data_IF_937069612941
#
_entry.id   IF_937069612941
#
_cell.length_a   1.000
_cell.length_b   1.000
_cell.length_c   1.000
_cell.angle_alpha   90.00
_cell.angle_beta   90.00
_cell.angle_gamma   90.00
#
_symmetry.space_group_name_H-M   'P 1'
#
loop_
_entity.id
_entity.type
_entity.pdbx_description
1 polymer ?
#
# COMPACT_ATOMS: atom_id res chain seq x y z
N UNK A 1 -38.01 -19.09 -66.04
CA UNK A 1 -37.59 -17.94 -64.84
C UNK A 1 -38.04 -18.73 -63.50
N UNK A 2 -39.44 -19.15 -63.53
CA UNK A 2 -39.79 -19.81 -61.90
C UNK A 2 -39.43 -21.01 -61.85
N UNK A 3 -38.81 -21.63 -62.57
CA UNK A 3 -37.89 -22.91 -61.93
C UNK A 3 -36.37 -22.69 -61.79
N UNK A 4 -36.33 -21.73 -61.99
CA UNK A 4 -34.28 -20.83 -61.80
C UNK A 4 -34.60 -20.54 -60.51
N UNK A 5 -35.61 -19.73 -60.35
CA UNK A 5 -35.77 -18.67 -59.09
C UNK A 5 -35.99 -19.89 -58.05
N UNK A 6 -36.70 -21.10 -58.37
CA UNK A 6 -37.25 -22.27 -57.08
C UNK A 6 -35.68 -22.73 -56.84
N UNK A 7 -34.96 -23.05 -58.08
CA UNK A 7 -33.72 -23.60 -57.30
C UNK A 7 -32.32 -22.53 -56.93
N UNK A 8 -32.46 -21.66 -57.11
CA UNK A 8 -31.87 -20.30 -56.18
C UNK A 8 -32.05 -20.24 -55.08
N UNK A 9 -33.66 -20.36 -54.48
CA UNK A 9 -34.15 -20.46 -53.39
C UNK A 9 -33.15 -21.89 -52.39
N UNK A 10 -33.61 -22.79 -53.31
CA UNK A 10 -33.11 -24.22 -52.65
C UNK A 10 -31.61 -24.49 -52.56
N UNK A 11 -30.77 -23.69 -53.29
CA UNK A 11 -29.08 -23.70 -53.06
C UNK A 11 -29.19 -22.29 -52.21
N UNK A 12 -29.64 -21.20 -51.45
CA UNK A 12 -29.41 -20.27 -50.86
C UNK A 12 -29.58 -20.97 -49.42
N UNK A 13 -31.36 -21.84 -49.61
CA UNK A 13 -31.14 -22.61 -48.19
C UNK A 13 -30.33 -23.81 -48.22
N UNK A 14 -30.00 -24.60 -48.62
CA UNK A 14 -28.67 -25.39 -48.51
C UNK A 14 -27.76 -25.20 -48.28
N UNK A 15 -27.39 -23.77 -49.07
CA UNK A 15 -25.93 -22.96 -47.94
C UNK A 15 -26.09 -22.54 -46.64
N UNK A 16 -27.17 -21.80 -46.50
CA UNK A 16 -27.65 -21.86 -45.01
C UNK A 16 -27.42 -22.78 -43.99
N UNK A 17 -28.04 -23.87 -44.06
CA UNK A 17 -27.94 -24.99 -43.57
C UNK A 17 -26.92 -25.77 -43.75
N UNK A 18 -26.15 -25.82 -44.38
CA UNK A 18 -24.32 -26.22 -44.51
C UNK A 18 -23.88 -25.31 -43.53
N UNK A 19 -24.21 -23.66 -43.66
CA UNK A 19 -23.36 -22.81 -42.66
C UNK A 19 -23.91 -23.03 -41.07
N UNK A 20 -24.65 -23.52 -41.01
CA UNK A 20 -25.47 -24.21 -39.67
C UNK A 20 -24.61 -24.95 -39.10
N UNK A 21 -24.50 -25.95 -40.07
CA UNK A 21 -23.57 -27.29 -39.50
C UNK A 21 -22.18 -27.01 -39.08
N UNK A 22 -21.44 -25.54 -40.16
CA UNK A 22 -20.03 -25.80 -39.97
C UNK A 22 -20.16 -25.02 -38.87
N UNK A 23 -20.80 -23.55 -38.09
CA UNK A 23 -20.83 -23.01 -37.20
C UNK A 23 -21.28 -24.22 -35.92
N UNK A 24 -22.00 -25.19 -35.99
CA UNK A 24 -21.97 -25.93 -34.56
C UNK A 24 -20.77 -26.97 -34.67
N UNK A 25 -19.93 -27.33 -36.10
CA UNK A 25 -18.63 -27.98 -35.88
C UNK A 25 -17.82 -27.24 -35.03
N UNK A 26 -17.64 -25.98 -35.34
CA UNK A 26 -16.81 -24.96 -34.86
C UNK A 26 -17.05 -24.53 -33.33
N UNK A 27 -18.94 -24.64 -32.68
CA UNK A 27 -18.84 -24.99 -31.60
C UNK A 27 -17.98 -25.58 -30.37
N UNK A 28 -17.72 -26.85 -31.04
CA UNK A 28 -16.90 -28.23 -30.29
C UNK A 28 -15.94 -27.39 -30.29
N UNK A 29 -15.00 -26.63 -30.49
CA UNK A 29 -13.63 -26.47 -30.31
C UNK A 29 -14.07 -25.28 -29.45
N UNK A 30 -14.06 -25.10 -28.56
CA UNK A 30 -13.82 -24.08 -27.26
C UNK A 30 -12.58 -23.45 -27.07
N UNK A 31 -12.43 -21.62 -27.71
CA UNK A 31 -10.99 -21.64 -27.32
C UNK A 31 -11.15 -20.58 -26.42
N UNK A 32 -10.11 -19.94 -25.94
CA UNK A 32 -9.59 -18.60 -25.11
C UNK A 32 -10.03 -17.43 -25.77
N UNK A 33 -11.17 -16.56 -25.49
CA UNK A 33 -11.43 -15.56 -26.67
C UNK A 33 -10.23 -14.49 -25.83
N UNK A 34 -9.32 -14.42 -24.86
CA UNK A 34 -8.61 -14.00 -24.55
C UNK A 34 -7.05 -14.28 -23.51
N UNK A 35 -6.17 -13.67 -24.21
CA UNK A 35 -5.03 -14.18 -23.32
C UNK A 35 -5.06 -13.95 -21.97
N UNK A 36 -4.61 -14.89 -20.79
CA UNK A 36 -4.67 -14.72 -19.60
C UNK A 36 -3.93 -16.38 -18.40
N UNK A 37 -4.02 -15.88 -17.50
CA UNK A 37 -3.86 -17.03 -16.50
C UNK A 37 -5.53 -17.43 -15.97
N UNK A 38 -5.17 -19.25 -16.89
CA UNK A 38 -6.76 -20.33 -16.25
C UNK A 38 -6.98 -20.30 -14.70
N UNK A 39 -7.71 -20.01 -14.44
CA UNK A 39 -8.24 -20.59 -13.01
C UNK A 39 -8.40 -22.43 -12.79
N UNK A 40 -9.08 -22.65 -12.03
CA UNK A 40 -9.35 -23.90 -11.82
C UNK A 40 -10.43 -24.20 -12.92
N UNK A 41 -10.48 -25.26 -13.07
CA UNK A 41 -11.30 -26.19 -13.85
C UNK A 41 -12.55 -26.31 -12.96
N UNK A 42 -13.79 -25.94 -13.55
CA UNK A 42 -14.86 -26.19 -13.22
C UNK A 42 -15.70 -27.33 -13.72
N UNK A 43 -15.77 -27.44 -14.57
CA UNK A 43 -16.04 -28.46 -15.55
C UNK A 43 -15.39 -29.87 -15.63
N UNK A 44 -15.57 -31.48 -14.92
CA UNK A 44 -14.23 -32.23 -15.49
C UNK A 44 -14.92 -33.11 -16.73
N UNK A 45 -14.00 -33.86 -17.43
CA UNK A 45 -13.18 -34.44 -18.62
C UNK A 45 -14.61 -35.32 -18.51
N UNK A 46 -15.50 -35.56 -19.77
CA UNK A 46 -16.61 -36.27 -19.33
C UNK A 46 -18.10 -35.73 -19.12
N UNK A 47 -18.21 -34.52 -18.51
CA UNK A 47 -19.06 -33.94 -18.57
C UNK A 47 -19.80 -33.36 -19.90
N UNK A 48 -20.95 -33.08 -19.97
CA UNK A 48 -21.71 -32.54 -21.18
C UNK A 48 -21.51 -30.89 -20.52
N UNK A 49 -21.22 -29.99 -21.51
CA UNK A 49 -20.99 -28.53 -21.22
C UNK A 49 -21.83 -28.06 -22.27
N UNK A 50 -22.80 -26.92 -22.00
CA UNK A 50 -23.92 -26.26 -22.61
C UNK A 50 -23.69 -24.74 -23.27
N UNK A 51 -24.06 -24.38 -24.16
CA UNK A 51 -23.97 -23.09 -24.09
C UNK A 51 -25.05 -21.77 -22.85
N UNK A 52 -25.52 -22.33 -22.25
CA UNK A 52 -26.29 -21.90 -21.78
C UNK A 52 -25.98 -22.15 -19.96
N UNK A 53 -24.75 -22.58 -19.62
CA UNK A 53 -24.23 -22.89 -18.51
C UNK A 53 -23.48 -21.96 -17.86
N UNK A 54 -23.80 -21.43 -16.97
CA UNK A 54 -23.49 -19.97 -16.37
C UNK A 54 -21.61 -19.89 -15.53
N UNK A 55 -21.72 -21.02 -15.33
CA UNK A 55 -20.57 -21.64 -14.81
C UNK A 55 -19.33 -21.39 -15.09
N UNK A 56 -19.93 -22.17 -16.71
CA UNK A 56 -18.63 -21.94 -17.74
C UNK A 56 -17.63 -23.40 -17.43
N UNK A 57 -16.16 -23.22 -18.63
CA UNK A 57 -15.70 -24.62 -18.36
C UNK A 57 -14.36 -23.97 -17.25
N UNK A 58 -13.87 -22.81 -17.43
CA UNK A 58 -12.77 -22.52 -16.50
C UNK A 58 -12.79 -20.58 -16.67
N UNK A 59 -12.58 -20.37 -15.93
CA UNK A 59 -12.40 -18.33 -15.65
C UNK A 59 -10.82 -18.49 -15.87
N UNK A 60 -10.65 -17.39 -17.13
CA UNK A 60 -9.85 -16.72 -17.65
C UNK A 60 -9.65 -15.67 -16.94
N UNK A 61 -8.45 -15.01 -16.59
CA UNK A 61 -7.78 -13.62 -15.86
C UNK A 61 -7.25 -13.30 -16.26
N UNK A 62 -7.35 -11.95 -17.03
CA UNK A 62 -6.07 -11.29 -17.49
C UNK A 62 -5.27 -10.46 -16.44
N UNK A 63 -3.91 -10.63 -16.01
CA UNK A 63 -3.32 -10.44 -14.43
C UNK A 63 -1.97 -9.49 -14.97
N UNK A 64 -1.51 -9.93 -16.42
CA UNK A 64 -0.83 -8.46 -16.81
C UNK A 64 -1.23 -7.88 -18.25
N UNK A 65 -1.58 -6.89 -18.37
CA UNK A 65 -1.24 -5.73 -17.14
C UNK A 65 -2.42 -5.66 -16.18
N UNK A 66 -2.46 -4.99 -14.55
CA UNK A 66 -3.70 -5.19 -14.13
C UNK A 66 -4.00 -3.90 -13.66
N UNK A 67 -5.28 -3.66 -13.49
CA UNK A 67 -6.06 -2.55 -12.79
C UNK A 67 -6.01 -2.37 -11.26
N UNK A 68 -5.94 -1.60 -10.36
CA UNK A 68 -6.43 -1.45 -9.37
C UNK A 68 -6.71 -0.42 -8.71
N UNK A 69 -8.04 -0.36 -8.39
CA UNK A 69 -8.98 0.21 -7.78
C UNK A 69 -8.66 0.90 -6.29
N UNK A 70 -8.85 2.41 -5.98
CA UNK A 70 -8.43 2.52 -4.58
C UNK A 70 -9.08 3.57 -4.16
N UNK A 71 -9.42 3.86 -3.18
CA UNK A 71 -10.23 5.33 -2.75
C UNK A 71 -9.82 6.71 -2.46
N UNK A 72 -9.87 7.68 -2.38
CA UNK A 72 -9.27 9.03 -2.32
C UNK A 72 -10.65 9.79 -1.87
N UNK A 73 -9.71 9.67 -0.53
CA UNK A 73 -10.97 11.47 0.27
C UNK A 73 -10.83 12.97 -0.81
N UNK A 74 -12.30 13.37 -0.69
CA UNK A 74 -12.87 14.25 -1.48
C UNK A 74 -11.86 15.50 -2.08
N UNK A 75 -11.22 16.06 -0.22
CA UNK A 75 -10.23 17.19 -0.23
C UNK A 75 -8.98 17.01 -0.89
N UNK A 76 -8.38 15.52 -1.40
CA UNK A 76 -7.45 15.39 -2.37
C UNK A 76 -7.62 15.41 -3.43
N UNK A 77 -8.80 15.36 -4.12
CA UNK A 77 -9.29 15.45 -5.34
C UNK A 77 -8.45 16.17 -6.60
N UNK A 78 -8.70 17.84 -6.13
CA UNK A 78 -8.08 18.94 -6.83
C UNK A 78 -6.51 18.76 -6.78
N UNK A 79 -5.71 18.45 -5.75
CA UNK A 79 -4.37 18.43 -6.05
C UNK A 79 -4.22 17.14 -6.82
N UNK A 80 -4.73 15.78 -6.81
CA UNK A 80 -4.28 14.61 -8.04
C UNK A 80 -4.98 15.49 -9.11
N UNK A 81 -5.77 16.00 -8.95
CA UNK A 81 -6.60 16.45 -10.77
C UNK A 81 -5.03 17.19 -11.27
N UNK A 82 -4.81 18.23 -10.64
CA UNK A 82 -4.04 19.45 -11.37
C UNK A 82 -2.71 19.12 -11.43
N UNK A 83 -2.20 17.94 -10.70
CA UNK A 83 -0.44 16.93 -10.91
C UNK A 83 -1.27 15.90 -12.00
N UNK A 84 -2.09 15.35 -12.22
CA UNK A 84 -2.44 14.62 -13.44
C UNK A 84 -2.29 15.37 -14.69
N UNK A 85 -3.10 16.52 -14.80
CA UNK A 85 -2.87 17.03 -15.79
C UNK A 85 -1.32 17.94 -16.32
N UNK A 86 -0.40 18.26 -15.04
CA UNK A 86 0.49 18.61 -15.59
C UNK A 86 1.68 17.78 -15.97
N UNK A 87 1.35 16.48 -15.64
CA UNK A 87 2.27 15.24 -15.79
C UNK A 87 1.59 14.92 -17.07
N UNK A 88 0.49 14.56 -17.71
CA UNK A 88 0.19 14.32 -18.64
C UNK A 88 0.99 15.30 -19.73
N UNK A 89 0.87 16.85 -19.72
CA UNK A 89 1.76 17.73 -20.54
C UNK A 89 3.48 17.43 -20.29
N UNK A 90 3.87 17.27 -19.37
CA UNK A 90 5.36 16.49 -19.24
C UNK A 90 5.41 15.16 -19.59
N UNK A 91 4.57 14.73 -20.43
CA UNK A 91 4.66 12.92 -20.86
C UNK A 91 4.61 11.99 -19.88
N UNK A 92 4.65 12.35 -18.55
CA UNK A 92 4.79 11.54 -17.32
C UNK A 92 3.63 11.12 -16.53
N UNK A 93 3.78 9.96 -16.35
CA UNK A 93 2.21 9.59 -15.65
C UNK A 93 2.82 9.95 -13.99
N UNK A 94 1.85 9.98 -13.42
CA UNK A 94 2.18 10.21 -11.75
C UNK A 94 2.37 8.62 -11.27
N UNK A 95 3.68 8.59 -10.40
CA UNK A 95 4.07 7.21 -10.11
C UNK A 95 2.93 6.39 -9.46
N UNK A 96 2.99 5.61 -8.92
CA UNK A 96 2.22 4.53 -7.81
C UNK A 96 2.84 3.08 -7.26
N UNK A 97 2.92 2.96 -6.19
CA UNK A 97 3.17 1.86 -5.83
C UNK A 97 2.35 1.57 -4.79
N UNK A 98 2.11 -0.14 -5.38
CA UNK A 98 1.63 -1.21 -4.61
C UNK A 98 2.19 -1.79 -3.11
N UNK A 99 1.81 -1.74 -1.79
CA UNK A 99 2.24 -2.62 -1.07
C UNK A 99 1.16 -3.29 -0.60
N UNK A 100 2.28 -4.01 0.20
CA UNK A 100 1.04 -5.40 1.00
C UNK A 100 0.24 -4.88 2.10
N UNK A 101 -0.30 -5.36 3.02
CA UNK A 101 -1.30 -5.15 3.72
C UNK A 101 -0.82 -4.73 4.87
N UNK A 102 0.69 -4.75 5.35
CA UNK A 102 1.40 -4.22 6.24
C UNK A 102 2.30 -3.05 6.37
N UNK A 103 2.49 -2.78 5.20
CA UNK A 103 3.02 -1.76 4.09
C UNK A 103 4.20 -1.31 4.38
N UNK A 104 4.60 -2.64 4.47
CA UNK A 104 6.32 -2.93 4.54
C UNK A 104 7.07 -3.47 3.08
N UNK A 105 6.27 -4.25 2.56
CA UNK A 105 7.01 -4.53 1.23
C UNK A 105 6.35 -3.93 -0.27
N UNK A 106 7.03 -3.28 -0.98
CA UNK A 106 7.04 -3.00 -2.27
C UNK A 106 6.48 -4.35 -3.20
N UNK A 107 5.03 -4.35 -3.42
CA UNK A 107 4.82 -5.79 -4.50
C UNK A 107 4.92 -5.47 -5.72
N UNK A 108 4.54 -4.19 -6.52
CA UNK A 108 4.89 -3.56 -7.72
C UNK A 108 4.95 -1.97 -7.66
N UNK A 109 4.83 -1.42 -9.00
CA UNK A 109 5.31 -0.04 -9.68
C UNK A 109 4.55 0.17 -10.44
N UNK A 110 3.68 1.08 -10.26
CA UNK A 110 2.49 1.16 -11.79
C UNK A 110 2.61 2.97 -11.78
N UNK A 111 1.26 3.40 -12.53
CA UNK A 111 1.14 4.65 -12.90
C UNK A 111 -0.34 5.11 -12.69
N UNK A 112 -0.53 5.80 -12.78
CA UNK A 112 -1.99 6.74 -12.01
C UNK A 112 -2.42 6.51 -13.28
N UNK A 113 -3.98 6.01 -13.70
CA UNK A 113 -4.54 6.01 -15.01
C UNK A 113 -5.52 7.27 -15.00
N UNK A 114 -6.42 7.17 -13.75
CA UNK A 114 -7.60 8.19 -13.83
C UNK A 114 -8.59 8.08 -12.30
N UNK A 115 -9.41 9.00 -12.02
CA UNK A 115 -10.31 9.37 -11.15
C UNK A 115 -11.61 8.90 -11.78
N UNK A 116 -12.46 8.64 -10.91
CA UNK A 116 -14.24 8.42 -11.47
C UNK A 116 -14.51 10.05 -11.04
N UNK A 117 -15.60 10.45 -11.89
CA UNK A 117 -16.27 11.36 -12.03
C UNK A 117 -17.40 11.40 -11.17
N UNK A 118 -17.68 10.66 -10.02
CA UNK A 118 -18.38 10.34 -8.86
C UNK A 118 -18.10 10.45 -7.34
N UNK A 119 -18.43 10.98 -6.85
CA UNK A 119 -18.00 10.85 -5.18
C UNK A 119 -19.37 10.10 -4.75
N UNK A 120 -18.28 9.41 -3.60
CA UNK A 120 -19.32 8.19 -2.60
C UNK A 120 -19.80 9.28 -1.58
N UNK A 121 -21.32 9.81 -1.95
CA UNK A 121 -21.37 10.26 -0.67
C UNK A 121 -21.63 9.67 1.08
N UNK A 122 -21.60 8.30 1.02
CA UNK A 122 -21.35 7.62 2.35
C UNK A 122 -20.05 7.70 3.01
N UNK A 123 -18.92 8.05 1.86
CA UNK A 123 -18.09 7.64 2.52
C UNK A 123 -17.04 8.56 2.34
N UNK A 124 -17.68 9.98 1.61
CA UNK A 124 -16.76 10.90 1.09
C UNK A 124 -15.44 10.80 0.07
N UNK A 125 -15.56 9.50 -0.73
CA UNK A 125 -14.42 9.36 -1.26
C UNK A 125 -14.81 9.28 -2.92
N UNK A 126 -13.61 9.06 -3.50
CA UNK A 126 -13.53 9.16 -5.34
C UNK A 126 -12.83 7.97 -5.82
N UNK A 127 -13.52 7.06 -6.49
CA UNK A 127 -12.29 5.88 -6.86
C UNK A 127 -11.65 6.25 -7.71
N UNK A 128 -10.14 6.25 -7.85
CA UNK A 128 -9.15 6.08 -8.65
C UNK A 128 -8.62 4.64 -9.05
N UNK A 129 -8.07 4.49 -10.31
CA UNK A 129 -7.53 3.85 -10.89
C UNK A 129 -5.78 3.88 -11.25
N UNK A 130 -5.17 2.75 -10.96
CA UNK A 130 -3.41 2.80 -11.58
C UNK A 130 -3.93 1.56 -11.66
N UNK A 131 -2.66 1.25 -12.92
CA UNK A 131 -2.25 0.55 -14.14
C UNK A 131 -0.54 -0.15 -13.58
N UNK A 132 -0.54 -1.52 -13.07
CA UNK A 132 0.65 -2.18 -12.63
C UNK A 132 0.68 -2.96 -13.85
N UNK A 133 1.85 -3.29 -14.38
CA UNK A 133 2.42 -4.13 -15.47
C UNK A 133 2.55 -5.87 -14.96
N UNK A 134 2.38 -5.87 -13.44
CA UNK A 134 3.08 -7.69 -13.00
C UNK A 134 3.30 -8.41 -13.22
N UNK A 135 4.53 -7.65 -13.75
CA UNK A 135 5.15 -9.11 -14.09
C UNK A 135 5.92 -9.71 -13.60
N UNK A 136 6.11 -9.66 -12.49
CA UNK A 136 6.59 -10.74 -11.27
C UNK A 136 5.43 -11.46 -10.61
N UNK A 137 4.04 -11.29 -10.97
CA UNK A 137 2.57 -12.07 -10.78
C UNK A 137 2.18 -12.22 -9.32
N UNK A 138 3.30 -11.01 -8.86
CA UNK A 138 2.87 -10.12 -7.30
C UNK A 138 1.18 -9.79 -7.17
N UNK A 139 0.86 -9.54 -7.41
CA UNK A 139 -0.36 -8.89 -7.57
C UNK A 139 -1.64 -9.62 -8.02
N UNK A 140 -2.75 -10.04 -7.09
CA UNK A 140 -3.81 -11.38 -7.52
C UNK A 140 -5.19 -10.52 -8.02
N UNK A 141 -5.88 -11.09 -8.58
CA UNK A 141 -7.03 -10.12 -8.76
C UNK A 141 -8.24 -10.64 -7.24
N UNK A 142 -8.63 -9.22 -6.79
CA UNK A 142 -9.26 -9.17 -5.48
C UNK A 142 -8.50 -9.56 -4.15
N UNK A 143 -7.11 -9.40 -4.16
CA UNK A 143 -6.00 -9.09 -3.53
C UNK A 143 -6.61 -7.59 -2.78
N UNK A 144 -6.64 -7.39 -1.39
CA UNK A 144 -6.36 -6.73 -0.59
C UNK A 144 -4.58 -5.30 -0.73
N UNK A 145 -4.38 -4.55 -1.32
CA UNK A 145 -3.28 -3.45 -1.34
C UNK A 145 -3.12 -2.30 -0.76
N UNK A 146 -2.31 -2.02 -0.14
CA UNK A 146 -1.87 -0.28 -0.12
C UNK A 146 -1.18 0.47 -1.29
N UNK A 147 -2.13 1.49 -1.34
CA UNK A 147 -1.95 2.32 -2.44
C UNK A 147 -1.18 3.67 -2.09
N UNK A 148 0.54 3.91 -2.50
CA UNK A 148 0.84 5.15 -2.11
C UNK A 148 0.89 6.15 -3.54
N UNK A 149 0.52 6.98 -3.76
CA UNK A 149 0.51 7.68 -4.84
C UNK A 149 1.22 8.98 -4.63
N UNK A 150 2.53 9.01 -5.19
CA UNK A 150 3.51 10.27 -5.40
C UNK A 150 3.12 11.63 -5.89
N UNK A 151 2.84 12.44 -5.78
CA UNK A 151 1.75 13.75 -5.94
C UNK A 151 3.39 14.59 -6.65
N UNK A 152 3.94 14.79 -5.53
CA UNK A 152 5.59 15.88 -5.97
C UNK A 152 6.47 15.50 -5.06
N UNK A 153 7.89 15.63 -5.40
CA UNK A 153 8.62 15.86 -4.36
C UNK A 153 9.17 17.02 -4.02
N UNK A 154 9.45 17.33 -2.94
CA UNK A 154 9.52 19.10 -2.31
C UNK A 154 11.02 18.67 -2.36
N UNK A 155 11.59 19.66 -3.31
CA UNK A 155 12.87 19.38 -3.41
C UNK A 155 14.10 20.81 -2.24
N UNK A 156 14.95 20.13 -1.44
CA UNK A 156 15.70 21.34 -0.48
C UNK A 156 14.49 21.62 0.60
N UNK A 157 13.44 21.27 1.07
CA UNK A 157 12.39 21.16 2.20
C UNK A 157 13.03 20.31 3.36
N UNK A 158 13.14 21.23 4.83
CA UNK A 158 13.69 20.79 5.81
C UNK A 158 12.62 20.02 6.43
N UNK A 159 13.04 19.02 6.84
CA UNK A 159 11.98 17.56 7.47
C UNK A 159 12.22 17.26 8.72
N UNK A 160 11.08 17.24 9.73
CA UNK A 160 11.45 16.55 11.09
C UNK A 160 10.72 15.45 11.33
N UNK A 161 11.47 14.56 12.40
CA UNK A 161 10.08 13.45 12.30
C UNK A 161 8.95 14.26 13.36
N UNK A 162 7.47 13.65 12.78
CA UNK A 162 6.41 13.86 13.68
C UNK A 162 6.62 13.81 15.30
N UNK A 163 7.49 12.80 15.62
CA UNK A 163 7.51 13.24 17.32
C UNK A 163 8.05 14.38 17.54
N UNK A 164 9.18 14.94 17.21
CA UNK A 164 9.64 16.19 17.01
C UNK A 164 9.17 17.66 17.40
N UNK A 165 7.60 17.76 16.56
CA UNK A 165 6.67 18.71 16.27
C UNK A 165 6.07 18.33 17.43
N UNK A 166 5.79 19.69 18.37
CA UNK A 166 4.82 20.16 19.53
C UNK A 166 4.38 21.21 19.51
N UNK A 167 2.69 21.08 20.14
CA UNK A 167 1.28 22.12 19.93
C UNK A 167 1.17 22.52 20.97
N UNK A 168 1.51 24.00 21.62
CA UNK A 168 1.50 24.57 22.29
C UNK A 168 0.72 25.69 22.34
N UNK A 169 0.55 26.88 23.73
CA UNK A 169 -0.61 27.36 23.18
C UNK A 169 -0.80 28.45 22.29
N UNK A 170 1.39 29.00 22.11
CA UNK A 170 0.92 29.75 20.96
C UNK A 170 1.52 29.36 19.55
N UNK A 171 1.36 28.14 19.64
CA UNK A 171 1.25 27.62 17.87
C UNK A 171 2.09 26.19 18.24
N UNK A 172 2.79 25.40 17.03
CA UNK A 172 3.43 24.52 16.89
C UNK A 172 5.42 25.15 17.02
N UNK A 173 5.77 24.11 17.68
CA UNK A 173 6.87 24.68 18.28
C UNK A 173 8.23 23.29 18.28
N UNK A 174 8.95 23.51 18.20
CA UNK A 174 10.26 22.47 17.96
C UNK A 174 11.06 22.66 19.05
N UNK A 175 11.90 21.57 20.19
CA UNK A 175 12.77 22.19 20.61
C UNK A 175 14.40 21.50 20.12
N UNK A 176 15.24 22.85 20.17
CA UNK A 176 16.41 23.02 18.94
C UNK A 176 17.58 22.42 19.84
N UNK A 177 18.50 21.85 19.81
CA UNK A 177 19.81 21.43 21.00
C UNK A 177 20.61 22.27 19.97
N UNK A 178 21.00 22.69 21.10
CA UNK A 178 22.14 24.46 21.38
C UNK A 178 23.47 23.10 21.16
N UNK A 179 24.49 23.66 20.96
CA UNK A 179 26.15 23.68 20.83
C UNK A 179 26.44 23.01 22.90
N UNK A 180 25.65 23.88 23.38
CA UNK A 180 26.14 24.29 24.81
C UNK A 180 25.31 22.75 25.42
N UNK A 181 24.26 22.08 24.96
CA UNK A 181 23.58 21.22 25.20
C UNK A 181 22.50 21.35 25.95
N UNK A 182 21.94 22.77 26.00
CA UNK A 182 20.76 23.17 26.03
C UNK A 182 19.84 23.13 25.24
N UNK A 183 18.54 23.26 25.08
CA UNK A 183 17.71 23.17 24.15
C UNK A 183 16.98 24.67 24.53
N UNK A 184 16.36 24.52 22.99
CA UNK A 184 15.07 26.02 22.83
C UNK A 184 14.01 26.13 22.27
N UNK A 185 13.05 26.02 22.64
CA UNK A 185 12.13 26.65 22.34
C UNK A 185 11.81 26.85 21.59
N UNK A 186 11.86 26.51 19.77
CA UNK A 186 11.47 27.86 18.43
C UNK A 186 10.02 27.21 18.30
N UNK A 187 9.39 28.33 17.79
CA UNK A 187 7.72 28.23 17.00
C UNK A 187 8.36 27.76 15.28
N UNK A 188 7.64 26.69 14.80
CA UNK A 188 7.37 26.60 13.49
C UNK A 188 6.55 26.84 12.77
N UNK A 189 6.34 26.72 11.66
CA UNK A 189 5.04 26.84 10.89
C UNK A 189 5.70 25.30 10.36
N UNK A 190 4.31 24.53 10.19
CA UNK A 190 4.17 23.21 9.79
C UNK A 190 3.77 23.50 8.28
N UNK A 191 4.47 22.82 7.05
CA UNK A 191 4.17 22.21 5.87
C UNK A 191 3.24 21.32 6.01
N UNK A 192 3.35 20.54 4.92
CA UNK A 192 2.93 18.60 4.36
C UNK A 192 3.85 18.20 5.17
N UNK A 193 2.94 17.04 5.75
CA UNK A 193 3.83 15.75 6.10
C UNK A 193 3.32 14.50 5.54
N UNK A 194 3.86 13.17 6.03
CA UNK A 194 3.97 11.76 6.05
C UNK A 194 3.42 11.82 6.83
N UNK A 195 2.92 10.07 7.63
CA UNK A 195 2.94 9.66 8.92
C UNK A 195 4.20 9.63 9.57
N UNK A 196 5.20 9.67 8.81
CA UNK A 196 6.30 9.44 9.72
C UNK A 196 7.35 11.06 9.86
N UNK A 197 7.13 11.86 9.10
CA UNK A 197 8.12 13.03 8.90
C UNK A 197 6.89 14.39 8.20
N UNK A 198 7.60 15.65 8.76
CA UNK A 198 6.55 16.93 8.58
C UNK A 198 7.91 17.64 7.98
N UNK A 199 7.11 18.27 6.96
CA UNK A 199 8.00 19.38 6.83
C UNK A 199 8.06 21.11 7.47
N UNK A 200 8.80 21.51 7.66
CA UNK A 200 8.73 22.67 8.56
C UNK A 200 9.23 23.98 6.91
N UNK A 201 8.05 24.77 7.18
CA UNK A 201 8.71 25.87 6.20
C UNK A 201 9.46 27.03 6.88
N UNK A 202 8.81 27.28 8.28
CA UNK A 202 9.57 28.31 8.55
C UNK A 202 10.12 28.05 10.29
N UNK A 203 11.17 28.28 10.22
CA UNK A 203 11.52 28.21 11.79
C UNK A 203 12.86 27.40 12.28
N UNK A 204 13.23 26.62 11.09
CA UNK A 204 14.76 26.19 11.15
C UNK A 204 14.97 25.74 10.33
N UNK A 205 16.34 25.61 10.23
CA UNK A 205 17.31 25.41 9.62
C UNK A 205 18.64 24.14 9.08
N UNK A 206 18.43 23.54 7.92
CA UNK A 206 19.10 22.70 7.80
C UNK A 206 20.18 22.07 8.18
N UNK A 207 20.41 21.07 9.29
CA UNK A 207 21.24 20.62 9.90
C UNK A 207 21.27 20.96 11.93
N UNK A 208 20.08 21.38 11.59
CA UNK A 208 20.29 21.37 13.38
C UNK A 208 19.39 20.42 13.94
N UNK A 209 19.30 20.22 15.30
CA UNK A 209 19.31 19.30 15.74
C UNK A 209 18.34 19.32 16.20
N UNK A 210 17.04 18.28 16.81
CA UNK A 210 16.17 18.19 17.48
C UNK A 210 15.60 17.30 18.06
N UNK A 211 15.04 17.61 19.37
CA UNK A 211 14.33 16.92 20.13
C UNK A 211 13.16 15.85 19.61
N UNK A 212 13.52 14.83 19.59
CA UNK A 212 12.49 13.55 19.46
C UNK A 212 11.89 12.65 20.58
N UNK A 213 12.53 12.51 21.72
CA UNK A 213 11.89 12.28 22.41
C UNK A 213 12.26 12.51 23.97
N UNK A 214 11.63 12.69 24.53
CA UNK A 214 11.46 13.38 26.33
C UNK A 214 11.16 14.61 26.11
N UNK A 215 10.57 15.13 25.17
CA UNK A 215 10.29 16.47 25.10
C UNK A 215 8.91 17.34 26.10
N UNK A 216 8.11 15.98 26.48
CA UNK A 216 7.25 16.86 27.45
C UNK A 216 7.64 17.31 29.01
N UNK A 217 9.08 16.80 29.25
CA UNK A 217 9.34 17.24 30.80
C UNK A 217 10.65 18.44 30.46
N UNK A 218 10.74 19.00 29.45
CA UNK A 218 11.35 20.10 28.98
C UNK A 218 10.63 21.54 29.04
N UNK A 219 11.85 22.08 29.19
CA UNK A 219 11.37 23.86 29.05
C UNK A 219 12.67 24.44 28.28
N UNK A 220 12.51 25.59 28.40
CA UNK A 220 13.52 26.62 27.49
C UNK A 220 14.59 26.51 28.25
N UNK A 221 16.13 26.39 27.80
CA UNK A 221 16.95 26.58 28.34
C UNK A 221 17.72 25.28 29.34
N UNK A 222 16.74 24.07 29.36
CA UNK A 222 16.47 23.17 29.82
C UNK A 222 17.83 21.99 29.19
N UNK A 223 19.13 21.38 30.50
CA UNK A 223 19.97 20.63 29.69
C UNK A 223 19.48 18.84 29.16
N UNK A 224 20.04 19.10 27.92
CA UNK A 224 19.88 17.19 27.53
C UNK A 224 20.78 16.34 27.35
N UNK A 225 20.66 15.39 27.44
CA UNK A 225 21.51 14.15 27.37
C UNK A 225 21.67 13.64 25.64
N UNK A 226 22.58 13.54 24.70
CA UNK A 226 22.73 13.29 23.20
C UNK A 226 22.35 11.49 23.68
N UNK A 227 21.80 11.01 22.51
CA UNK A 227 21.40 9.14 22.36
C UNK A 227 22.93 8.48 22.93
N UNK A 228 23.73 9.63 21.53
CA UNK A 228 24.89 9.41 21.52
C UNK A 228 26.06 8.89 22.50
N UNK A 229 25.64 10.02 23.85
CA UNK A 229 26.54 9.99 24.91
C UNK A 229 26.42 8.45 25.73
N UNK A 230 25.13 7.90 25.92
CA UNK A 230 24.61 6.66 26.68
C UNK A 230 25.41 5.04 25.77
N UNK A 231 26.21 5.40 24.91
CA UNK A 231 26.82 4.67 24.28
C UNK A 231 28.03 4.72 23.89
N UNK A 232 28.38 5.75 25.11
CA UNK A 232 29.79 5.68 25.01
C UNK A 232 30.22 5.57 26.41
N UNK A 233 29.76 4.69 27.36
CA UNK A 233 30.17 4.29 28.30
C UNK A 233 30.45 2.95 28.44
N UNK A 234 31.59 2.64 28.51
CA UNK A 234 32.15 1.15 28.45
C UNK A 234 32.20 0.81 30.41
N UNK A 235 31.57 -0.26 30.07
CA UNK A 235 31.62 -1.07 31.53
C UNK A 235 31.21 -0.46 32.83
N UNK A 236 30.40 -0.29 33.61
CA UNK A 236 30.89 -0.10 34.79
C UNK A 236 30.23 -1.43 35.38
N UNK A 237 31.50 -1.92 36.20
CA UNK A 237 32.26 -3.18 36.36
C UNK A 237 31.39 -3.94 36.66
N UNK A 238 31.21 -5.05 36.68
CA UNK A 238 30.21 -6.28 36.91
C UNK A 238 31.06 -6.41 38.67
N UNK A 239 30.28 -5.84 39.83
CA UNK A 239 30.16 -6.66 41.08
C UNK A 239 30.35 -7.48 41.26
N UNK A 240 31.64 -8.30 41.81
CA UNK A 240 31.76 -9.58 41.79
C UNK A 240 30.85 -9.95 43.35
N UNK A 241 30.71 -11.58 43.23
CA UNK A 241 29.57 -12.08 44.12
C UNK A 241 30.81 -12.57 45.82
N UNK A 242 29.99 -11.56 46.73
CA UNK A 242 30.56 -11.75 48.03
C UNK A 242 29.84 -13.30 48.25
N UNK A 243 31.31 -13.64 48.57
CA UNK A 243 31.24 -15.08 49.31
C UNK A 243 31.58 -15.03 50.93
N UNK A 244 30.70 -15.63 51.71
CA UNK A 244 30.55 -15.26 53.33
C UNK A 244 30.06 -16.64 53.49
N UNK A 245 30.29 -17.31 54.08
CA UNK A 245 30.17 -18.24 55.53
C UNK A 245 29.09 -18.77 56.02
N UNK A 246 29.09 -19.93 55.79
CA UNK A 246 28.99 -21.50 56.49
C UNK A 246 28.06 -20.79 58.17
N UNK A 247 27.68 -22.10 58.54
CA UNK A 247 26.73 -22.29 59.45
C UNK A 247 25.45 -23.09 59.88
N UNK A 248 24.88 -23.96 60.82
CA UNK A 248 24.85 -25.76 59.97
C UNK A 248 23.16 -25.83 60.30
N UNK A 249 23.37 -27.00 59.43
CA UNK A 249 22.49 -28.00 59.51
C UNK A 249 21.40 -28.01 61.41
N UNK A 250 20.18 -27.88 61.33
CA UNK A 250 19.24 -28.89 62.19
C UNK A 250 17.87 -29.50 61.73
N UNK A 251 18.21 -30.84 61.64
CA UNK A 251 17.19 -32.05 60.98
C UNK A 251 16.05 -31.87 61.76
N UNK A 252 14.90 -32.11 61.21
CA UNK A 252 13.87 -32.42 62.09
C UNK A 252 12.28 -32.24 61.14
N UNK A 253 12.02 -33.21 60.80
CA UNK A 253 10.11 -33.87 61.06
C UNK A 253 9.17 -33.67 60.12
N UNK A 254 9.51 -34.69 59.08
CA UNK A 254 7.73 -35.15 58.46
C UNK A 254 7.35 -35.63 59.62
N UNK A 255 6.22 -35.77 59.44
CA UNK A 255 4.93 -36.45 58.33
C UNK A 255 3.56 -35.79 57.81
N UNK A 256 3.09 -36.41 57.15
CA UNK A 256 1.98 -37.16 56.75
C UNK A 256 0.66 -36.63 56.55
N UNK A 257 0.20 -37.09 55.57
CA UNK A 257 -1.20 -37.82 54.73
C UNK A 257 -2.42 -36.97 54.76
N UNK A 258 -3.18 -36.44 53.85
CA UNK A 258 -3.84 -36.97 53.31
C UNK A 258 -5.53 -36.86 53.96
N UNK A 259 -6.58 -36.88 53.12
CA UNK A 259 -7.22 -37.11 52.37
C UNK A 259 -8.10 -36.44 51.10
#
# INVERSE_FOLDING_TARGET
AALVQQLEGTVTSDRASEKTAQLNLDFTRVTAPVSGRVGLRVVDAGNVVSSGDAAGIAVITQINPVDVQFSVPQDRVPDIQTRAMESVKEDKRLPVTALDRTRSNVLDKGVFLTLDNQIDVQTGTVRAKARFQNAAGTLFPNQFVNIRLLLRTLQGAVVVPVTALRTGAAGDFVYVVNEDRTVSMRPVKRGQGTVENIVVTEGLKEGERVVTEGGDRLTDGASVRLASDAAARPGAAASAPRNGASGPRREGRRPAQNP
#
